data_IF_195115864152
#
_entry.id   IF_195115864152
#
_cell.length_a   1.000
_cell.length_b   1.000
_cell.length_c   1.000
_cell.angle_alpha   90.00
_cell.angle_beta   90.00
_cell.angle_gamma   90.00
#
_symmetry.space_group_name_H-M   'P 1'
#
loop_
_entity.id
_entity.type
_entity.pdbx_description
1 polymer ?
#
# COMPACT_ATOMS: atom_id res chain seq x y z
N UNK A 1 -8.03 -2.57 36.17
CA UNK A 1 -6.82 -2.46 35.60
C UNK A 1 -6.92 -1.89 34.45
N UNK A 2 -7.45 -1.97 33.59
CA UNK A 2 -7.53 -1.59 32.05
C UNK A 2 -8.45 -0.17 31.66
N UNK A 3 -9.09 0.44 32.35
CA UNK A 3 -9.78 1.69 32.47
C UNK A 3 -8.82 2.77 31.84
N UNK A 4 -7.60 2.50 33.12
CA UNK A 4 -7.08 3.38 32.74
C UNK A 4 -5.82 4.16 31.80
N UNK A 5 -5.96 2.54 30.62
CA UNK A 5 -5.41 2.47 29.32
C UNK A 5 -6.49 2.93 28.32
N UNK A 6 -7.59 2.66 28.29
CA UNK A 6 -8.75 3.21 27.93
C UNK A 6 -9.23 4.91 27.78
N UNK A 7 -9.05 5.54 26.48
CA UNK A 7 -9.31 6.90 26.11
C UNK A 7 -10.91 6.81 26.87
N UNK A 8 -10.94 8.41 27.68
CA UNK A 8 -12.05 9.06 28.25
C UNK A 8 -13.92 8.95 27.25
N UNK A 9 -14.76 8.56 27.87
CA UNK A 9 -15.81 8.09 27.61
C UNK A 9 -16.10 7.23 26.92
N UNK A 10 -14.77 6.37 26.40
CA UNK A 10 -14.97 5.13 25.31
C UNK A 10 -15.13 3.95 26.48
N UNK A 11 -16.11 3.55 26.36
CA UNK A 11 -16.40 1.33 27.00
C UNK A 11 -15.85 0.87 26.15
N UNK A 12 -15.63 -0.47 26.44
CA UNK A 12 -15.20 -1.90 26.11
C UNK A 12 -16.12 -3.00 26.00
N UNK A 13 -16.03 -3.27 25.22
CA UNK A 13 -17.28 -4.53 24.91
C UNK A 13 -16.79 -5.22 25.98
N UNK A 14 -17.64 -6.54 26.07
CA UNK A 14 -17.76 -7.66 27.15
C UNK A 14 -16.32 -8.31 26.90
N UNK A 15 -15.92 -8.94 27.91
CA UNK A 15 -14.47 -9.37 27.69
C UNK A 15 -15.15 -10.78 26.67
N UNK A 16 -15.58 -11.71 26.75
CA UNK A 16 -16.20 -13.35 25.95
C UNK A 16 -15.93 -12.35 24.64
N UNK A 17 -16.37 -11.44 24.39
CA UNK A 17 -16.83 -10.78 22.72
C UNK A 17 -15.65 -10.40 22.50
N UNK A 18 -14.67 -9.92 23.44
CA UNK A 18 -13.30 -8.95 23.30
C UNK A 18 -12.58 -9.99 22.42
N UNK A 19 -12.72 -11.26 22.98
CA UNK A 19 -11.98 -12.71 23.52
C UNK A 19 -11.88 -13.32 22.07
N UNK A 20 -13.36 -13.30 21.44
CA UNK A 20 -13.46 -14.25 20.56
C UNK A 20 -13.32 -13.13 19.23
N UNK A 21 -13.29 -12.09 19.07
CA UNK A 21 -12.88 -11.27 17.92
C UNK A 21 -10.95 -11.60 18.01
N UNK A 22 -10.61 -11.30 18.93
CA UNK A 22 -9.10 -11.31 19.42
C UNK A 22 -8.93 -13.21 18.52
N UNK A 23 -9.69 -14.12 19.07
CA UNK A 23 -9.39 -15.72 18.85
C UNK A 23 -9.48 -15.83 17.08
N UNK A 24 -10.18 -15.25 16.79
CA UNK A 24 -10.60 -15.16 14.80
C UNK A 24 -9.69 -14.62 14.46
N UNK A 25 -9.04 -13.03 14.36
CA UNK A 25 -7.79 -12.46 14.26
C UNK A 25 -6.49 -12.95 14.32
N UNK A 26 -6.52 -14.06 15.41
CA UNK A 26 -5.29 -14.68 16.38
C UNK A 26 -5.06 -15.79 15.39
N UNK A 27 -5.99 -16.73 15.15
CA UNK A 27 -6.05 -17.80 14.24
C UNK A 27 -5.93 -17.61 12.77
N UNK A 28 -6.48 -16.34 12.04
CA UNK A 28 -5.80 -15.86 10.80
C UNK A 28 -4.17 -15.65 10.99
N UNK A 29 -3.95 -15.04 11.99
CA UNK A 29 -2.19 -14.94 12.03
C UNK A 29 -1.39 -15.55 12.32
N UNK A 30 -2.12 -16.66 13.45
CA UNK A 30 -1.07 -18.04 13.53
C UNK A 30 -1.25 -18.58 12.45
N UNK A 31 -2.04 -18.67 11.56
CA UNK A 31 -2.30 -19.63 9.73
C UNK A 31 -0.72 -18.51 9.12
N UNK A 32 -0.68 -17.27 8.79
CA UNK A 32 0.59 -16.16 8.67
C UNK A 32 1.21 -16.86 8.99
N UNK A 33 1.70 -17.30 10.53
CA UNK A 33 3.33 -17.51 11.40
C UNK A 33 3.41 -19.00 10.59
N UNK A 34 2.39 -19.63 10.62
CA UNK A 34 2.80 -20.99 10.05
C UNK A 34 2.88 -20.87 8.91
N UNK A 35 2.47 -20.27 8.00
CA UNK A 35 2.76 -20.37 6.57
C UNK A 35 4.22 -20.06 6.42
N UNK A 36 4.95 -18.76 6.86
CA UNK A 36 6.05 -18.08 7.21
C UNK A 36 6.84 -19.12 7.38
N UNK A 37 6.93 -19.84 8.33
CA UNK A 37 7.31 -20.78 9.01
C UNK A 37 7.63 -21.91 7.72
N UNK A 38 6.76 -22.19 7.15
CA UNK A 38 6.97 -23.36 6.32
C UNK A 38 8.20 -22.77 5.22
N UNK A 39 7.76 -21.52 4.57
CA UNK A 39 8.65 -20.86 3.72
C UNK A 39 10.28 -20.88 4.04
N UNK A 40 10.13 -20.48 5.30
CA UNK A 40 11.51 -20.77 6.08
C UNK A 40 12.77 -21.63 5.89
N UNK A 41 11.60 -22.60 6.79
CA UNK A 41 12.19 -24.19 7.05
C UNK A 41 12.19 -25.00 5.75
N UNK A 42 11.32 -24.91 4.83
CA UNK A 42 11.54 -25.88 3.78
C UNK A 42 12.02 -25.21 2.09
N UNK A 43 11.71 -23.52 2.32
CA UNK A 43 12.53 -23.19 0.86
C UNK A 43 11.01 -22.37 0.49
N UNK A 44 10.69 -21.77 -0.66
CA UNK A 44 10.23 -20.81 -1.44
C UNK A 44 9.47 -22.47 -2.27
N UNK A 45 9.70 -23.22 -2.27
CA UNK A 45 9.40 -24.82 -2.93
C UNK A 45 7.52 -24.65 -2.17
N UNK A 46 6.89 -23.98 -1.41
CA UNK A 46 5.28 -23.32 -0.36
C UNK A 46 4.81 -22.72 -1.14
N UNK A 47 5.59 -21.95 -2.21
CA UNK A 47 4.45 -20.82 -2.76
C UNK A 47 4.41 -21.16 -3.75
N UNK A 48 4.27 -22.44 -4.09
CA UNK A 48 3.49 -22.35 -5.73
C UNK A 48 4.53 -21.73 -6.73
N UNK A 49 5.20 -21.18 -6.38
CA UNK A 49 6.05 -20.72 -7.67
C UNK A 49 7.15 -21.82 -8.39
N UNK A 50 7.17 -21.26 -9.75
CA UNK A 50 7.98 -21.99 -10.72
C UNK A 50 8.92 -20.55 -11.56
N UNK A 51 9.32 -21.61 -12.27
CA UNK A 51 10.29 -21.25 -13.81
C UNK A 51 9.93 -19.98 -14.35
N UNK A 52 8.26 -20.19 -14.83
CA UNK A 52 7.81 -19.38 -15.40
C UNK A 52 7.09 -17.78 -14.81
N UNK A 53 6.98 -18.37 -13.27
CA UNK A 53 6.05 -17.43 -12.59
C UNK A 53 6.76 -17.13 -11.32
N UNK A 54 7.56 -16.80 -11.35
CA UNK A 54 8.80 -16.63 -10.09
C UNK A 54 7.92 -15.54 -9.21
N UNK A 55 6.94 -14.68 -9.27
CA UNK A 55 6.65 -13.60 -8.56
C UNK A 55 5.44 -13.98 -8.32
N UNK A 56 4.67 -14.82 -8.84
CA UNK A 56 3.37 -15.73 -8.76
C UNK A 56 2.42 -14.78 -8.00
N UNK A 57 1.34 -15.02 -7.04
CA UNK A 57 0.63 -14.30 -6.51
C UNK A 57 0.67 -13.26 -5.47
N UNK A 58 2.25 -13.73 -4.80
CA UNK A 58 3.10 -13.38 -3.41
C UNK A 58 2.88 -11.60 -3.57
N UNK A 59 3.87 -11.51 -4.82
CA UNK A 59 4.47 -9.94 -4.91
C UNK A 59 3.14 -9.42 -5.62
N UNK A 60 1.88 -9.82 -6.09
CA UNK A 60 1.18 -9.38 -6.36
C UNK A 60 -0.11 -8.94 -5.49
N UNK A 61 -0.39 -9.93 -4.53
CA UNK A 61 -0.84 -9.45 -2.95
C UNK A 61 -0.15 -7.96 -2.44
N UNK A 62 1.13 -8.69 -1.96
CA UNK A 62 2.11 -7.30 -1.67
C UNK A 62 2.25 -6.53 -2.58
N UNK A 63 2.22 -5.71 -3.86
CA UNK A 63 1.83 -4.87 -4.28
C UNK A 63 0.34 -3.94 -4.27
N UNK A 64 -0.44 -4.83 -4.03
CA UNK A 64 -1.86 -4.56 -3.38
C UNK A 64 -2.37 -3.88 -1.83
N UNK A 65 -1.58 -4.89 -1.11
CA UNK A 65 -1.43 -4.30 0.06
C UNK A 65 -0.31 -2.85 0.59
N UNK A 66 0.52 -2.59 -0.18
CA UNK A 66 1.54 -1.23 -0.50
C UNK A 66 0.65 -0.36 -1.08
N UNK A 67 -0.02 -0.29 -2.44
CA UNK A 67 -0.83 0.41 -2.88
C UNK A 67 -1.56 0.84 -1.77
N UNK A 68 -2.83 0.21 -1.69
CA UNK A 68 -3.91 0.41 -0.28
C UNK A 68 -3.61 0.96 1.02
N UNK A 69 -2.50 0.68 1.36
CA UNK A 69 -1.29 1.48 2.16
C UNK A 69 -1.60 2.71 2.10
N UNK A 70 -1.11 3.30 0.58
CA UNK A 70 -0.82 4.28 0.37
C UNK A 70 -1.95 5.46 0.43
N UNK A 71 -2.95 5.38 1.14
CA UNK A 71 -3.62 6.65 2.05
C UNK A 71 -3.13 7.27 3.01
N UNK A 72 -2.04 6.78 3.48
CA UNK A 72 -1.39 6.99 5.08
C UNK A 72 -0.69 8.25 4.32
N UNK A 73 0.03 8.44 3.35
CA UNK A 73 1.10 9.18 2.81
C UNK A 73 0.64 10.15 1.89
N UNK A 74 -0.64 10.06 1.19
CA UNK A 74 -1.70 10.99 0.72
C UNK A 74 -2.72 11.68 1.14
N UNK A 75 -3.49 11.14 2.41
CA UNK A 75 -4.06 11.82 3.96
C UNK A 75 -2.91 12.76 4.03
N UNK A 76 -2.11 12.21 4.71
CA UNK A 76 -0.66 13.25 5.38
C UNK A 76 0.14 14.37 4.33
N UNK A 77 -0.15 14.06 2.86
CA UNK A 77 0.23 15.48 1.93
C UNK A 77 -0.39 16.45 2.13
N UNK A 78 -2.02 16.08 1.80
CA UNK A 78 -3.49 16.90 1.84
C UNK A 78 -3.79 17.82 3.19
N UNK A 79 -3.37 16.88 4.17
CA UNK A 79 -3.42 17.81 5.95
C UNK A 79 -1.74 18.56 6.05
N UNK A 80 -0.83 17.88 6.22
CA UNK A 80 0.09 18.21 6.46
C UNK A 80 0.97 19.84 4.99
N UNK A 81 0.47 19.51 3.67
CA UNK A 81 1.72 19.90 2.88
C UNK A 81 0.91 21.12 2.36
N UNK A 82 -0.93 20.34 1.95
CA UNK A 82 -1.85 21.30 1.65
C UNK A 82 -3.21 21.33 2.06
N UNK A 83 -2.42 21.88 3.68
CA UNK A 83 -3.11 22.24 4.65
C UNK A 83 -4.73 22.44 4.75
N UNK A 84 -5.47 21.30 4.64
CA UNK A 84 -6.64 20.54 4.42
C UNK A 84 -7.35 20.15 5.63
N UNK A 85 -7.70 21.09 6.46
CA UNK A 85 -8.16 20.78 7.75
C UNK A 85 -9.19 20.12 8.83
N UNK A 86 -10.08 19.64 7.30
CA UNK A 86 -11.00 18.86 7.44
C UNK A 86 -10.36 16.96 7.26
N UNK A 87 -8.84 17.00 7.19
CA UNK A 87 -8.57 15.40 7.41
C UNK A 87 -8.01 15.24 8.62
N UNK A 88 -8.21 16.13 9.44
CA UNK A 88 -6.87 16.04 11.24
C UNK A 88 -7.90 14.85 11.70
N UNK A 89 -9.24 14.52 11.60
CA UNK A 89 -9.90 12.94 12.21
C UNK A 89 -9.99 11.76 11.17
N UNK A 90 -8.97 12.02 10.78
CA UNK A 90 -8.98 10.80 9.80
C UNK A 90 -7.29 10.57 9.53
N UNK A 91 -6.68 11.19 9.52
CA UNK A 91 -4.99 10.95 9.32
C UNK A 91 -4.09 10.10 10.01
N UNK A 92 -5.16 10.54 11.61
CA UNK A 92 -4.09 9.31 13.06
C UNK A 92 -4.91 7.86 12.44
N UNK A 93 -5.90 7.76 11.40
CA UNK A 93 -6.16 6.34 11.20
C UNK A 93 -5.83 6.03 10.22
N UNK A 94 -5.59 7.01 9.16
CA UNK A 94 -4.70 6.64 7.88
C UNK A 94 -3.29 5.65 7.90
N UNK A 95 -2.68 6.87 9.14
CA UNK A 95 -1.74 6.18 9.17
C UNK A 95 -1.35 4.90 10.30
N UNK A 96 -2.10 4.65 10.95
CA UNK A 96 -2.49 3.01 11.55
C UNK A 96 -2.75 2.38 10.43
N UNK A 97 -3.26 2.03 9.48
CA UNK A 97 -3.66 1.73 8.38
C UNK A 97 -2.81 1.26 7.48
N UNK A 98 -2.05 2.45 7.13
CA UNK A 98 -0.85 2.59 6.63
C UNK A 98 0.22 1.56 7.22
N UNK A 99 0.59 2.02 8.47
CA UNK A 99 1.63 1.27 9.55
C UNK A 99 1.33 -0.35 9.18
N UNK A 100 -0.10 -1.01 9.38
CA UNK A 100 -0.40 -2.26 9.04
C UNK A 100 0.27 -2.66 7.41
N UNK A 101 -0.43 -1.91 6.68
CA UNK A 101 -0.33 -2.47 5.39
C UNK A 101 1.48 -2.38 5.02
N UNK A 102 2.00 -1.60 5.21
CA UNK A 102 3.90 -1.70 4.83
C UNK A 102 3.94 -2.65 5.76
N UNK A 103 4.06 -2.63 6.92
CA UNK A 103 4.87 -3.98 7.60
C UNK A 103 4.29 -5.07 7.56
N UNK A 104 3.01 -5.35 7.48
CA UNK A 104 2.81 -6.87 6.55
C UNK A 104 3.36 -6.98 5.08
N UNK A 105 4.23 -6.07 4.04
CA UNK A 105 4.54 -5.96 3.32
C UNK A 105 6.04 -6.22 2.91
N UNK A 106 6.58 -5.59 4.09
CA UNK A 106 8.31 -5.76 4.25
C UNK A 106 8.27 -7.04 5.29
N UNK A 107 6.89 -7.67 5.59
CA UNK A 107 7.34 -9.12 6.28
C UNK A 107 7.32 -10.52 5.04
N UNK A 108 6.11 -9.74 3.81
CA UNK A 108 6.31 -10.81 3.00
C UNK A 108 7.36 -10.55 2.22
N UNK A 109 8.16 -9.57 1.47
CA UNK A 109 8.96 -9.27 1.22
C UNK A 109 10.55 -9.99 1.75
N UNK A 110 10.35 -9.92 2.99
CA UNK A 110 11.58 -10.45 3.92
C UNK A 110 11.26 -12.34 3.87
N UNK A 111 10.10 -12.77 3.33
CA UNK A 111 9.81 -14.04 2.86
C UNK A 111 10.50 -14.62 1.70
N UNK A 112 9.83 -13.71 0.56
CA UNK A 112 10.14 -14.13 -0.79
C UNK A 112 11.54 -13.83 -1.49
N UNK A 113 12.20 -12.93 -1.06
CA UNK A 113 13.92 -13.08 -1.15
C UNK A 113 14.16 -14.40 -1.19
N UNK A 114 14.39 -15.39 -0.17
CA UNK A 114 14.22 -16.84 -0.31
C UNK A 114 15.76 -16.77 0.73
N UNK A 115 16.73 -15.68 0.69
CA UNK A 115 17.49 -16.18 1.88
C UNK A 115 17.19 -14.64 2.61
N UNK A 116 16.37 -15.01 3.52
CA UNK A 116 16.33 -13.70 4.34
C UNK A 116 17.16 -12.91 4.81
N UNK A 117 18.24 -14.13 5.34
CA UNK A 117 19.62 -13.94 6.38
C UNK A 117 20.77 -13.00 5.41
N UNK A 118 20.80 -12.51 4.24
CA UNK A 118 21.44 -11.94 3.41
C UNK A 118 20.86 -10.93 2.68
N UNK A 119 19.70 -10.65 3.15
CA UNK A 119 18.53 -9.39 2.52
C UNK A 119 19.18 -7.91 3.42
N UNK A 120 20.22 -7.97 4.11
CA UNK A 120 21.03 -6.67 4.40
C UNK A 120 21.87 -6.39 2.85
N UNK A 121 22.49 -7.59 2.18
CA UNK A 121 23.25 -7.13 0.95
C UNK A 121 22.86 -6.27 0.26
N UNK A 122 21.59 -5.64 0.01
CA UNK A 122 20.89 -5.02 -0.60
C UNK A 122 21.50 -3.55 -0.67
N UNK A 123 21.53 -3.08 0.80
CA UNK A 123 22.24 -1.63 1.14
C UNK A 123 23.05 -1.88 0.81
N UNK A 124 24.01 -2.98 1.12
CA UNK A 124 25.68 -2.38 1.20
C UNK A 124 26.27 -2.55 -0.14
N UNK A 125 25.68 -3.74 -1.12
CA UNK A 125 26.40 -3.62 -2.24
C UNK A 125 25.00 -3.72 -3.58
N UNK A 126 24.59 -2.00 -3.25
CA UNK A 126 23.23 -1.70 -4.23
C UNK A 126 23.91 -1.83 -5.41
N UNK A 127 22.96 -2.26 -6.52
CA UNK A 127 22.78 -2.38 -7.76
C UNK A 127 21.83 -1.01 -8.17
N UNK A 128 22.42 -0.01 -8.56
CA UNK A 128 21.51 1.21 -9.03
C UNK A 128 21.47 1.49 -10.09
N UNK A 129 21.43 0.35 -10.78
CA UNK A 129 20.83 0.13 -12.15
C UNK A 129 19.72 -0.95 -12.03
N UNK A 130 18.74 -1.42 -11.13
CA UNK A 130 18.35 -2.17 -10.74
C UNK A 130 16.55 -1.23 -9.57
N UNK A 131 15.75 -1.12 -10.54
CA UNK A 131 14.72 -0.65 -9.64
C UNK A 131 13.72 -1.58 -8.43
N UNK A 132 14.53 -2.56 -8.30
CA UNK A 132 14.35 -3.65 -7.14
C UNK A 132 14.92 -3.34 -5.80
N UNK A 133 16.55 -2.91 -6.26
CA UNK A 133 17.11 -1.72 -5.01
C UNK A 133 16.76 -0.53 -5.06
N UNK A 134 16.14 0.29 -5.83
CA UNK A 134 15.62 1.43 -5.31
C UNK A 134 14.30 1.17 -4.62
N UNK A 135 13.59 0.16 -4.70
CA UNK A 135 11.92 0.10 -4.18
C UNK A 135 12.59 -0.63 -2.71
N UNK A 136 13.88 -1.34 -2.59
CA UNK A 136 14.04 -1.80 -1.18
C UNK A 136 14.70 -0.64 -0.18
N UNK A 137 15.39 0.63 -0.59
CA UNK A 137 15.86 2.09 -0.03
C UNK A 137 14.84 2.62 -0.09
N UNK A 138 13.46 2.72 -0.67
CA UNK A 138 12.18 3.48 -0.76
C UNK A 138 11.11 3.21 0.45
N UNK A 139 11.26 2.09 0.24
CA UNK A 139 10.54 1.55 1.28
C UNK A 139 10.84 1.25 2.16
N UNK A 140 12.04 1.16 2.69
CA UNK A 140 12.71 1.04 4.23
C UNK A 140 12.96 2.34 4.60
N UNK A 141 12.92 3.19 4.30
CA UNK A 141 13.16 4.39 4.33
C UNK A 141 11.40 5.23 4.59
N UNK A 142 10.92 4.69 3.40
CA UNK A 142 9.24 5.31 3.69
C UNK A 142 8.69 4.48 5.15
N UNK A 143 9.23 3.20 5.72
CA UNK A 143 8.43 3.03 6.51
C UNK A 143 9.21 3.04 7.89
N UNK A 144 10.33 3.88 7.59
CA UNK A 144 10.74 4.62 8.79
C UNK A 144 10.07 5.91 9.12
N UNK A 145 10.33 6.49 8.14
CA UNK A 145 9.16 7.77 8.42
C UNK A 145 7.73 7.40 8.92
N UNK A 146 6.63 6.24 8.50
CA UNK A 146 5.78 6.27 8.69
C UNK A 146 5.90 5.86 10.36
N UNK A 147 6.97 5.04 10.90
CA UNK A 147 6.72 4.70 12.01
C UNK A 147 6.95 5.95 12.77
N UNK A 148 7.96 6.87 12.56
CA UNK A 148 7.67 8.55 13.37
C UNK A 148 6.40 9.14 12.99
N UNK A 149 5.62 8.99 12.09
CA UNK A 149 4.58 9.38 12.27
C UNK A 149 3.76 8.44 13.08
N UNK A 150 3.45 7.32 12.90
CA UNK A 150 2.77 6.29 13.91
C UNK A 150 2.96 6.24 15.66
N UNK A 151 4.28 6.66 15.84
CA UNK A 151 4.30 6.96 17.29
C UNK A 151 3.66 7.65 17.82
N UNK A 152 3.71 8.83 17.69
CA UNK A 152 2.78 10.01 18.51
C UNK A 152 1.43 9.09 19.14
N UNK A 153 0.76 8.39 18.27
CA UNK A 153 -0.78 7.55 18.23
C UNK A 153 -0.60 7.20 19.78
N UNK A 154 1.05 6.71 19.61
CA UNK A 154 1.38 5.11 20.98
C UNK A 154 1.24 6.82 22.08
N UNK A 155 2.15 7.59 22.11
CA UNK A 155 2.48 8.47 23.35
C UNK A 155 1.27 9.28 23.64
N UNK A 156 0.20 9.53 23.05
CA UNK A 156 -0.81 9.77 23.25
C UNK A 156 -1.65 9.21 24.08
N UNK A 157 -1.44 7.93 24.15
CA UNK A 157 -1.55 7.20 25.50
C UNK A 157 -1.86 8.25 26.78
N UNK A 158 -3.11 7.93 27.45
CA UNK A 158 -3.46 9.19 28.99
C UNK A 158 -2.92 8.35 30.01
N UNK A 159 -1.58 7.21 29.94
CA UNK A 159 -1.00 7.18 30.97
C UNK A 159 0.61 7.70 30.61
N UNK A 160 0.82 7.10 29.16
CA UNK A 160 2.34 7.71 28.92
C UNK A 160 2.65 9.33 28.98
N UNK A 161 1.19 9.94 28.16
CA UNK A 161 1.09 11.37 28.30
C UNK A 161 1.31 11.94 29.52
N UNK A 162 1.23 11.51 30.93
CA UNK A 162 1.49 11.67 32.13
C UNK A 162 3.17 11.91 32.18
N UNK A 163 3.67 11.43 31.88
CA UNK A 163 5.59 11.32 31.80
C UNK A 163 5.52 12.76 30.98
N UNK A 164 6.10 13.36 31.59
CA UNK A 164 6.65 14.94 31.03
C UNK A 164 7.46 14.36 29.82
N UNK A 165 8.49 13.54 29.69
CA UNK A 165 9.35 13.43 28.52
C UNK A 165 8.57 13.11 27.34
N UNK A 166 7.53 11.94 27.40
CA UNK A 166 6.81 11.42 25.99
C UNK A 166 5.83 12.52 25.78
N UNK A 167 4.86 13.29 26.97
CA UNK A 167 4.23 14.38 26.33
C UNK A 167 4.69 15.07 25.51
N UNK A 168 6.38 15.77 26.46
CA UNK A 168 7.06 16.59 25.37
C UNK A 168 7.68 15.75 23.90
N UNK A 169 7.75 14.62 23.81
CA UNK A 169 8.20 14.12 22.80
C UNK A 169 7.23 14.34 21.51
N UNK A 170 6.07 14.12 21.99
CA UNK A 170 4.99 13.56 21.28
C UNK A 170 4.64 15.12 20.44
N UNK A 171 4.69 16.28 21.55
CA UNK A 171 4.12 17.76 21.12
C UNK A 171 5.40 18.37 19.81
N UNK A 172 6.84 17.66 19.91
CA UNK A 172 8.10 18.42 18.94
C UNK A 172 7.38 17.37 17.57
N UNK A 173 6.91 16.14 17.79
CA UNK A 173 6.54 15.32 16.61
C UNK A 173 6.00 15.97 15.55
N UNK A 174 4.49 16.07 16.71
CA UNK A 174 3.57 17.58 15.33
C UNK A 174 4.08 17.92 15.01
N UNK A 175 5.03 19.05 15.68
CA UNK A 175 5.45 20.45 15.29
C UNK A 175 6.74 19.96 14.01
N UNK A 176 7.53 18.68 13.80
CA UNK A 176 7.97 18.78 12.19
C UNK A 176 6.93 17.52 11.44
N UNK A 177 5.96 17.75 11.82
CA UNK A 177 5.15 16.55 10.94
C UNK A 177 5.12 16.48 9.39
N UNK A 178 5.11 18.44 9.22
CA UNK A 178 5.08 18.71 7.85
C UNK A 178 6.09 17.84 7.05
N UNK A 179 7.65 18.19 7.79
CA UNK A 179 9.04 17.53 7.07
C UNK A 179 8.46 16.04 6.84
N UNK A 180 8.41 15.35 8.20
CA UNK A 180 8.08 13.75 7.63
C UNK A 180 6.75 13.52 6.69
N UNK A 181 5.69 14.06 6.47
CA UNK A 181 4.68 13.64 5.28
C UNK A 181 5.44 14.31 4.18
N UNK A 182 6.51 15.10 3.80
CA UNK A 182 6.60 15.74 2.75
C UNK A 182 8.02 14.62 1.80
N UNK A 183 8.46 14.14 3.53
CA UNK A 183 9.89 12.83 3.08
C UNK A 183 8.97 11.53 2.92
N UNK A 184 7.72 11.22 3.14
CA UNK A 184 7.09 10.53 2.98
C UNK A 184 6.73 10.33 1.54
N UNK A 185 5.80 11.31 1.32
CA UNK A 185 5.04 11.49 -0.09
C UNK A 185 6.50 11.59 -0.96
N UNK A 186 7.25 11.95 -0.84
CA UNK A 186 8.46 11.80 -2.01
C UNK A 186 8.80 10.08 -2.04
N UNK A 187 9.15 9.63 -1.23
CA UNK A 187 9.85 8.13 -0.44
C UNK A 187 8.20 7.47 -1.31
N UNK A 188 7.61 7.96 -0.87
CA UNK A 188 6.05 6.93 -1.12
C UNK A 188 6.13 7.50 -3.14
N UNK A 189 6.17 8.02 -3.67
CA UNK A 189 6.28 8.29 -5.22
C UNK A 189 7.18 7.13 -5.67
N UNK A 190 8.23 7.11 -5.30
CA UNK A 190 9.76 6.02 -5.75
C UNK A 190 9.20 4.86 -5.35
N UNK A 191 8.61 4.66 -4.32
CA UNK A 191 8.49 3.11 -4.47
C UNK A 191 7.64 2.59 -5.12
N UNK A 192 6.40 3.28 -4.70
CA UNK A 192 5.43 2.92 -6.25
C UNK A 192 5.57 2.95 -7.34
N UNK A 193 6.44 4.04 -7.42
CA UNK A 193 6.52 4.20 -8.96
C UNK A 193 7.80 3.15 -9.47
N UNK A 194 8.40 3.38 -8.65
CA UNK A 194 9.80 1.56 -8.88
C UNK A 194 9.39 0.31 -9.16
N UNK A 195 8.06 0.19 -8.48
CA UNK A 195 7.42 -1.46 -8.24
C UNK A 195 6.55 -1.41 -9.41
N UNK A 196 5.78 -0.25 -9.91
CA UNK A 196 5.01 0.24 -11.36
C UNK A 196 6.69 -0.22 -12.49
N UNK A 197 7.57 0.69 -12.22
CA UNK A 197 8.98 0.45 -13.25
C UNK A 197 9.25 -1.06 -13.30
N UNK A 198 9.47 -2.15 -11.89
CA UNK A 198 9.90 -3.65 -12.07
C UNK A 198 9.20 -4.08 -13.41
N UNK A 199 7.57 -3.96 -13.29
CA UNK A 199 6.61 -4.46 -14.31
C UNK A 199 6.52 -3.74 -15.86
N UNK A 200 7.23 -2.49 -15.78
CA UNK A 200 7.51 -1.82 -17.01
C UNK A 200 8.93 -1.81 -17.58
N UNK A 201 9.46 -2.22 -17.32
CA UNK A 201 11.04 -3.16 -17.59
C UNK A 201 11.27 -4.14 -17.69
N UNK A 202 10.72 -4.92 -17.76
CA UNK A 202 10.86 -6.60 -17.48
C UNK A 202 10.46 -6.92 -19.14
N UNK A 203 11.91 -7.01 -19.74
CA UNK A 203 11.82 -7.14 -21.24
C UNK A 203 11.55 -8.92 -21.39
N UNK A 204 11.37 -9.66 -20.02
CA UNK A 204 11.34 -11.20 -20.23
C UNK A 204 9.79 -11.13 -20.57
N UNK A 205 8.62 -9.78 -20.54
CA UNK A 205 7.31 -10.08 -20.38
C UNK A 205 7.12 -9.02 -21.58
N UNK A 206 6.79 -9.34 -22.35
CA UNK A 206 6.06 -8.21 -23.25
C UNK A 206 5.15 -7.38 -22.99
N UNK A 207 4.33 -8.43 -22.97
CA UNK A 207 2.62 -7.72 -22.04
C UNK A 207 3.14 -6.56 -20.70
N UNK A 208 4.49 -6.41 -20.23
CA UNK A 208 3.72 -5.92 -18.72
C UNK A 208 5.25 -3.96 -19.32
N UNK A 209 5.63 -4.76 -20.46
CA UNK A 209 6.34 -3.53 -21.08
C UNK A 209 6.25 -2.39 -21.61
N UNK A 210 6.48 -1.45 -20.99
CA UNK A 210 6.13 0.11 -21.30
C UNK A 210 7.26 1.10 -21.69
N UNK A 211 7.35 1.95 -22.57
CA UNK A 211 7.99 3.06 -22.89
C UNK A 211 7.66 4.42 -22.06
N UNK A 212 7.99 5.13 -21.83
CA UNK A 212 8.00 6.22 -20.67
C UNK A 212 9.00 7.30 -20.84
N UNK A 213 9.00 8.13 -19.62
CA UNK A 213 9.74 9.58 -19.45
C UNK A 213 11.26 8.82 -19.29
N UNK A 214 12.07 9.34 -20.03
CA UNK A 214 13.47 8.88 -19.53
C UNK A 214 13.76 7.22 -19.24
N UNK A 215 14.33 7.19 -18.01
CA UNK A 215 14.22 5.82 -17.81
C UNK A 215 13.25 4.80 -16.82
N UNK A 216 12.19 6.32 -16.51
CA UNK A 216 10.66 5.66 -16.08
C UNK A 216 10.08 4.72 -17.25
N UNK A 217 9.43 4.31 -16.90
CA UNK A 217 8.10 3.19 -18.17
C UNK A 217 6.83 4.28 -17.24
N UNK A 218 5.37 4.56 -18.67
CA UNK A 218 4.25 4.89 -18.04
C UNK A 218 4.11 4.13 -16.49
N UNK A 219 4.17 2.86 -16.37
CA UNK A 219 3.83 2.18 -15.51
C UNK A 219 4.22 2.71 -14.24
N UNK A 220 5.10 3.71 -13.58
CA UNK A 220 6.12 3.70 -13.02
C UNK A 220 4.82 4.94 -12.53
N UNK A 221 4.38 6.13 -13.07
CA UNK A 221 3.06 6.80 -12.70
C UNK A 221 2.17 6.41 -12.44
N UNK A 222 1.54 5.34 -13.40
CA UNK A 222 0.32 4.51 -13.44
C UNK A 222 0.20 4.06 -11.96
N UNK A 223 1.29 2.94 -11.68
CA UNK A 223 1.01 2.55 -10.26
C UNK A 223 0.87 3.26 -9.13
N UNK A 224 1.60 4.73 -8.88
CA UNK A 224 2.04 5.94 -8.16
C UNK A 224 0.73 6.21 -7.78
N UNK A 225 0.15 6.71 -9.59
CA UNK A 225 -1.18 7.03 -9.45
C UNK A 225 -2.23 6.38 -8.95
N UNK A 226 -2.74 5.20 -9.61
CA UNK A 226 -3.44 4.43 -8.82
C UNK A 226 -3.70 4.25 -7.21
N UNK A 227 -2.32 4.10 -6.39
CA UNK A 227 -1.87 3.99 -4.88
C UNK A 227 -2.45 5.27 -4.82
N UNK A 228 -2.22 6.34 -5.29
CA UNK A 228 -2.65 8.15 -4.66
C UNK A 228 -4.47 7.55 -4.78
N UNK A 229 -4.88 7.17 -5.54
CA UNK A 229 -6.53 7.20 -5.80
C UNK A 229 -7.36 6.30 -4.89
N UNK A 230 -6.81 5.26 -5.00
CA UNK A 230 -7.49 3.62 -3.97
C UNK A 230 -7.51 3.70 -2.40
N UNK A 231 -6.01 4.48 -2.41
CA UNK A 231 -5.59 4.48 -0.60
C UNK A 231 -6.45 4.94 -0.31
N UNK A 232 -6.97 6.32 -0.28
CA UNK A 232 -8.08 7.10 0.45
C UNK A 232 -9.18 6.69 0.72
N UNK A 233 -9.60 5.55 -0.70
CA UNK A 233 -10.46 4.81 -0.65
C UNK A 233 -10.77 3.72 0.43
N UNK A 234 -9.60 2.86 0.10
CA UNK A 234 -9.59 1.61 1.51
C UNK A 234 -9.39 2.47 2.55
N UNK A 235 -9.03 3.58 3.24
CA UNK A 235 -9.23 4.14 4.37
C UNK A 235 -10.36 4.71 4.64
N UNK A 236 -11.46 5.17 3.51
CA UNK A 236 -12.87 5.35 3.82
C UNK A 236 -13.69 3.91 3.95
N UNK A 237 -13.00 2.94 3.28
CA UNK A 237 -13.99 1.91 3.25
C UNK A 237 -13.74 1.17 4.96
N UNK A 238 -12.18 1.04 5.51
CA UNK A 238 -12.23 0.34 6.60
C UNK A 238 -12.65 1.40 7.77
N UNK A 239 -13.10 2.92 7.61
CA UNK A 239 -13.77 3.74 8.61
C UNK A 239 -15.22 3.39 8.42
N UNK A 240 -15.81 3.24 7.26
CA UNK A 240 -17.33 2.30 7.58
C UNK A 240 -17.26 1.24 7.93
N UNK A 241 -16.67 0.38 7.99
CA UNK A 241 -16.92 -0.84 8.50
C UNK A 241 -16.56 -0.68 10.31
N UNK A 242 -15.69 -0.33 10.49
CA UNK A 242 -15.64 0.20 11.77
C UNK A 242 -16.74 1.13 12.37
N UNK A 243 -17.28 2.03 11.70
CA UNK A 243 -18.12 2.64 12.04
C UNK A 243 -19.86 1.62 12.09
N UNK A 244 -19.98 0.86 11.54
CA UNK A 244 -20.79 -0.35 10.96
C UNK A 244 -20.71 -0.73 12.25
N UNK A 245 -19.80 -1.47 12.46
CA UNK A 245 -19.47 -2.39 13.52
C UNK A 245 -19.69 -1.87 14.86
N UNK A 246 -19.28 -0.98 15.48
CA UNK A 246 -19.64 -0.16 16.33
C UNK A 246 -20.71 0.61 16.30
N UNK A 247 -20.97 1.23 15.48
CA UNK A 247 -22.73 1.73 15.52
C UNK A 247 -22.49 3.00 15.75
N UNK A 248 -20.97 3.77 15.75
CA UNK A 248 -20.69 5.28 15.84
C UNK A 248 -20.57 5.99 14.69
N UNK A 249 -20.59 7.09 14.32
CA UNK A 249 -20.00 7.97 13.55
C UNK A 249 -18.11 8.25 14.49
N UNK A 250 -17.54 8.21 13.56
CA UNK A 250 -16.31 8.49 13.79
C UNK A 250 -15.16 9.36 12.90
N UNK A 251 -16.05 10.00 11.74
CA UNK A 251 -15.68 10.89 10.78
C UNK A 251 -16.71 11.59 10.36
N UNK A 252 -16.46 13.00 10.28
CA UNK A 252 -17.61 13.50 9.74
C UNK A 252 -17.75 13.62 8.19
N UNK A 253 -19.03 13.91 7.62
CA UNK A 253 -19.33 13.90 6.35
C UNK A 253 -18.97 14.33 5.55
N UNK A 254 -18.70 15.92 5.75
CA UNK A 254 -17.22 16.27 4.90
C UNK A 254 -15.78 16.27 4.66
N UNK A 255 -15.49 14.96 5.39
CA UNK A 255 -14.40 14.67 5.10
C UNK A 255 -14.88 13.62 4.69
N UNK A 256 -15.45 12.80 4.96
CA UNK A 256 -15.39 11.33 3.83
C UNK A 256 -15.82 12.17 2.36
N UNK A 257 -16.95 13.08 2.05
CA UNK A 257 -17.21 13.16 0.86
C UNK A 257 -15.40 14.11 0.34
N UNK A 258 -15.39 14.76 0.83
CA UNK A 258 -13.48 15.43 0.27
C UNK A 258 -12.66 14.42 0.21
N UNK A 259 -12.54 13.46 0.94
CA UNK A 259 -11.57 12.05 0.18
C UNK A 259 -12.54 11.67 -0.73
N UNK A 260 -13.61 11.30 -1.03
CA UNK A 260 -14.15 10.44 -1.89
C UNK A 260 -14.38 11.12 -3.17
N UNK A 261 -14.26 12.58 -3.25
CA UNK A 261 -15.13 13.29 -4.82
C UNK A 261 -13.37 13.80 -4.98
N UNK A 262 -12.43 13.63 -4.27
CA UNK A 262 -10.87 13.51 -4.55
C UNK A 262 -10.13 12.02 -5.33
N UNK A 263 -10.59 11.37 -4.46
CA UNK A 263 -10.19 9.66 -5.09
C UNK A 263 -10.80 9.70 -6.34
N UNK A 264 -11.97 9.98 -6.60
CA UNK A 264 -13.11 9.96 -7.66
C UNK A 264 -12.46 10.45 -9.01
N UNK A 265 -12.03 11.93 -8.32
CA UNK A 265 -11.29 12.42 -9.53
C UNK A 265 -10.21 11.91 -10.07
N UNK A 266 -9.22 11.88 -9.06
CA UNK A 266 -8.33 10.90 -9.17
C UNK A 266 -8.28 9.38 -10.14
N UNK A 267 -9.04 9.17 -9.74
CA UNK A 267 -9.80 7.77 -10.42
C UNK A 267 -10.04 7.93 -12.32
N UNK A 268 -11.03 8.80 -12.04
CA UNK A 268 -11.58 9.06 -13.71
C UNK A 268 -10.67 9.51 -14.54
N UNK A 269 -9.35 10.26 -13.78
CA UNK A 269 -8.01 10.73 -14.51
C UNK A 269 -7.12 9.25 -15.02
N UNK A 270 -6.98 8.92 -13.90
CA UNK A 270 -5.74 7.50 -14.00
C UNK A 270 -6.55 7.28 -15.32
N UNK A 271 -7.66 6.25 -14.95
CA UNK A 271 -8.28 5.50 -15.77
C UNK A 271 -8.27 6.08 -17.14
N UNK A 272 -8.37 7.50 -17.77
CA UNK A 272 -7.76 8.11 -19.09
C UNK A 272 -6.74 7.72 -19.43
N UNK A 273 -5.54 7.93 -18.41
CA UNK A 273 -4.13 7.51 -18.69
C UNK A 273 -4.04 6.78 -19.06
N UNK A 274 -4.26 4.95 -18.06
CA UNK A 274 -4.50 4.07 -18.10
C UNK A 274 -5.45 3.25 -19.73
N UNK A 275 -5.84 3.88 -19.96
CA UNK A 275 -6.74 3.69 -21.59
C UNK A 275 -5.76 3.91 -22.73
N UNK A 276 -5.60 5.65 -22.44
CA UNK A 276 -4.37 5.35 -23.58
C UNK A 276 -3.70 5.00 -23.81
N UNK A 277 -2.38 4.56 -22.81
CA UNK A 277 -1.46 3.78 -22.60
C UNK A 277 -1.88 2.26 -22.84
N UNK A 278 -3.06 1.51 -22.43
CA UNK A 278 -3.33 0.35 -22.82
C UNK A 278 -3.16 0.45 -24.61
N UNK A 279 -4.26 1.42 -24.81
CA UNK A 279 -4.61 1.81 -26.69
C UNK A 279 -3.18 1.60 -26.81
N UNK A 280 -2.24 2.82 -26.56
CA UNK A 280 -0.96 2.75 -27.18
C UNK A 280 -0.04 1.38 -27.39
N UNK A 281 0.12 0.74 -26.23
CA UNK A 281 0.64 -0.82 -25.66
C UNK A 281 0.22 -2.10 -27.38
N UNK A 282 -0.81 -1.85 -26.90
CA UNK A 282 -1.91 -2.49 -27.83
C UNK A 282 -1.47 -2.44 -29.01
N UNK A 283 -1.25 -1.22 -29.87
CA UNK A 283 -1.00 -0.98 -31.10
C UNK A 283 0.02 -0.08 -31.53
N UNK A 284 1.08 0.05 -30.91
CA UNK A 284 2.50 0.40 -31.38
C UNK A 284 3.47 -0.47 -30.37
N UNK A 285 3.71 -0.19 -28.91
CA UNK A 285 4.49 -1.30 -28.76
C UNK A 285 4.56 -2.44 -28.60
N UNK A 286 3.00 -3.34 -28.41
CA UNK A 286 3.55 -4.89 -28.43
C UNK A 286 3.82 -5.21 -30.32
N UNK A 287 3.11 -4.68 -30.87
CA UNK A 287 3.09 -4.57 -32.14
C UNK A 287 5.09 -4.36 -32.79
N UNK A 288 5.72 -3.17 -32.05
CA UNK A 288 7.14 -3.22 -32.83
C UNK A 288 8.21 -4.03 -32.18
N UNK A 289 7.77 -4.98 -30.74
CA UNK A 289 8.32 -6.15 -30.73
C UNK A 289 7.86 -7.30 -31.22
N UNK A 290 6.69 -7.39 -31.81
CA UNK A 290 6.55 -8.34 -32.96
C UNK A 290 5.36 -9.31 -32.43
N UNK A 291 4.61 -9.00 -30.93
CA UNK A 291 3.77 -9.51 -30.66
C UNK A 291 2.35 -8.53 -31.49
N UNK A 292 1.06 -9.37 -31.57
CA UNK A 292 -0.40 -9.18 -31.45
C UNK A 292 -0.89 -8.85 -30.23
N UNK A 293 -2.01 -8.35 -30.04
CA UNK A 293 -2.79 -8.37 -28.80
C UNK A 293 -3.49 -9.80 -28.50
N UNK A 294 -3.82 -10.32 -29.31
CA UNK A 294 -4.77 -11.91 -29.19
C UNK A 294 -3.36 -12.70 -28.79
N UNK A 295 -1.58 -12.66 -29.07
CA UNK A 295 -0.99 -13.76 -28.42
C UNK A 295 -1.15 -13.26 -26.81
N UNK A 296 -1.63 -12.62 -26.07
CA UNK A 296 -1.42 -12.36 -24.74
C UNK A 296 -2.90 -13.20 -24.15
N UNK A 297 -3.82 -13.16 -24.60
CA UNK A 297 -5.22 -13.69 -24.46
C UNK A 297 -5.96 -14.95 -25.03
N UNK A 298 -4.92 -15.30 -26.05
CA UNK A 298 -5.72 -16.51 -26.66
C UNK A 298 -5.11 -17.64 -26.46
N UNK A 299 -4.05 -18.11 -26.37
CA UNK A 299 -3.11 -19.19 -25.85
C UNK A 299 -3.34 -20.05 -24.56
N UNK A 300 -4.47 -19.76 -23.54
CA UNK A 300 -4.24 -19.58 -22.54
C UNK A 300 -6.07 -19.69 -21.85
N UNK A 301 -6.30 -21.00 -21.51
CA UNK A 301 -7.37 -21.35 -20.55
C UNK A 301 -8.25 -20.23 -19.31
N UNK A 302 -7.29 -19.86 -18.91
CA UNK A 302 -7.65 -19.06 -18.05
C UNK A 302 -7.48 -17.05 -18.46
N UNK A 303 -6.10 -17.13 -18.91
CA UNK A 303 -6.40 -15.61 -19.39
C UNK A 303 -6.43 -15.66 -20.50
N UNK A 304 -7.90 -14.24 -20.80
CA UNK A 304 -8.29 -14.14 -21.90
C UNK A 304 -8.73 -12.54 -22.19
N UNK A 305 -9.37 -12.47 -22.67
CA UNK A 305 -9.57 -10.84 -22.83
C UNK A 305 -10.60 -10.03 -22.19
N UNK A 306 -11.80 -11.22 -21.34
CA UNK A 306 -12.14 -10.31 -20.24
C UNK A 306 -11.41 -10.05 -19.08
N UNK A 307 -10.37 -9.87 -18.80
CA UNK A 307 -9.25 -9.55 -17.87
C UNK A 307 -9.17 -7.88 -18.28
N UNK A 308 -8.76 -7.71 -19.75
CA UNK A 308 -8.92 -6.36 -19.66
C UNK A 308 -10.42 -5.66 -19.57
N UNK A 309 -11.39 -6.07 -19.64
CA UNK A 309 -12.65 -5.99 -19.70
C UNK A 309 -13.23 -5.65 -18.16
N UNK A 310 -12.54 -6.39 -17.60
CA UNK A 310 -12.73 -6.51 -16.13
C UNK A 310 -11.71 -5.43 -15.41
N UNK A 311 -10.70 -5.06 -15.55
CA UNK A 311 -9.76 -4.05 -15.36
C UNK A 311 -9.73 -2.72 -15.83
N UNK A 312 -10.63 -2.55 -16.81
CA UNK A 312 -10.51 -1.17 -17.23
C UNK A 312 -12.20 -1.04 -16.94
N UNK A 313 -12.84 -2.05 -17.65
CA UNK A 313 -14.59 -1.26 -17.55
C UNK A 313 -15.20 -1.35 -16.12
N UNK A 314 -15.04 -2.95 -15.44
CA UNK A 314 -15.27 -3.12 -14.24
C UNK A 314 -14.89 -2.36 -12.83
N UNK A 315 -12.99 -2.79 -12.70
CA UNK A 315 -12.51 -2.23 -11.90
C UNK A 315 -12.32 -0.82 -11.93
N UNK A 316 -12.21 -0.23 -13.02
CA UNK A 316 -12.13 1.17 -13.39
C UNK A 316 -12.98 2.52 -14.01
N UNK A 317 -13.65 2.23 -14.78
CA UNK A 317 -14.65 2.81 -14.98
C UNK A 317 -15.90 2.88 -13.79
N UNK A 318 -16.18 2.10 -13.68
CA UNK A 318 -17.95 1.77 -12.62
C UNK A 318 -17.87 2.73 -11.64
N UNK A 319 -16.04 2.37 -11.07
CA UNK A 319 -16.19 2.70 -9.67
C UNK A 319 -15.42 4.52 -9.75
N UNK A 320 -15.26 5.06 -10.98
CA UNK A 320 -14.78 6.36 -11.39
C UNK A 320 -15.84 7.15 -11.52
#
# INVERSE_FOLDING_TARGET
MDSALIPEGAKRCAFPKFMIGMAVVGAVLLWGVYAMFLCWFKGLNQTNMNDYYGFALWIWADLAVIAIGGGAFFTGLLKYIFKIDELKNIINFAVIIGFICYSSALLILAIDIGQPLRGWFIFWHANVHSMLTEVAFCLSCYFAVLTIEFIPNILENRQLNKVPFFHHLAHNMHGVMAIFAATGAFLSFFHQGSLGGVAGVMFGRPFAVREGLLIWPWTFFLFTWSAAAFGPCFTLLVTKITEAITGKKLVGDKTIHLLAKIAGWMITTYMVAKIIDTIYWATVTAPSLGFSLSHFYTNNAFYGYWILIAEILVCGVLPG
#
